data_IF_610808382775
#
_entry.id   IF_610808382775
#
_cell.length_a   1.000
_cell.length_b   1.000
_cell.length_c   1.000
_cell.angle_alpha   90.00
_cell.angle_beta   90.00
_cell.angle_gamma   90.00
#
_symmetry.space_group_name_H-M   'P 1'
#
loop_
_entity.id
_entity.type
_entity.pdbx_description
1 polymer ?
#
# COMPACT_ATOMS: atom_id res chain seq x y z
N UNK A 1 -27.80 -0.09 2.89
CA UNK A 1 -26.50 -0.40 3.40
C UNK A 1 -27.02 0.13 5.19
N UNK A 2 -26.29 -0.71 6.02
CA UNK A 2 -26.38 -0.11 7.00
C UNK A 2 -24.79 0.43 7.70
N UNK A 3 -25.35 1.27 8.26
CA UNK A 3 -23.69 2.11 8.31
C UNK A 3 -22.62 1.63 8.83
N UNK A 4 -23.38 0.28 9.56
CA UNK A 4 -22.49 -1.09 10.31
C UNK A 4 -21.19 -1.79 9.42
N UNK A 5 -22.01 -1.57 8.17
CA UNK A 5 -21.05 -2.83 6.83
C UNK A 5 -20.00 -2.09 6.32
N UNK A 6 -20.72 -0.31 6.39
CA UNK A 6 -19.74 0.56 5.62
C UNK A 6 -18.60 0.28 6.41
N UNK A 7 -18.54 0.72 7.33
CA UNK A 7 -17.47 0.98 8.47
C UNK A 7 -16.84 -0.31 8.48
N UNK A 8 -17.10 -1.38 8.41
CA UNK A 8 -16.55 -2.75 9.08
C UNK A 8 -15.48 -2.64 7.40
N UNK A 9 -16.26 -2.07 6.26
CA UNK A 9 -15.70 -2.78 5.30
C UNK A 9 -14.25 -1.42 4.88
N UNK A 10 -14.75 -0.11 5.42
CA UNK A 10 -13.67 1.19 5.20
C UNK A 10 -13.29 1.64 6.37
N UNK A 11 -13.19 0.81 7.55
CA UNK A 11 -12.64 1.54 8.77
C UNK A 11 -10.84 1.63 8.60
N UNK A 12 -10.33 0.55 8.02
CA UNK A 12 -9.15 1.01 7.74
C UNK A 12 -8.73 2.42 6.93
N UNK A 13 -8.84 2.36 5.52
CA UNK A 13 -9.56 3.53 5.04
C UNK A 13 -9.82 4.92 5.07
N UNK A 14 -10.54 4.65 5.91
CA UNK A 14 -11.36 6.01 7.10
C UNK A 14 -10.08 6.72 8.12
N UNK A 15 -9.64 5.54 8.51
CA UNK A 15 -8.66 5.53 9.46
C UNK A 15 -7.72 6.49 9.25
N UNK A 16 -7.10 5.93 8.05
CA UNK A 16 -6.12 6.07 7.30
C UNK A 16 -6.19 7.83 6.94
N UNK A 17 -7.62 8.14 5.93
CA UNK A 17 -8.11 8.97 5.54
C UNK A 17 -7.82 10.64 6.57
N UNK A 18 -8.59 9.95 7.70
CA UNK A 18 -8.28 10.61 8.99
C UNK A 18 -6.76 10.75 9.68
N UNK A 19 -5.99 10.33 9.58
CA UNK A 19 -4.95 10.20 10.23
C UNK A 19 -3.85 11.16 9.10
N UNK A 20 -4.03 10.93 7.80
CA UNK A 20 -3.07 11.63 6.32
C UNK A 20 -3.68 13.00 7.12
N UNK A 21 -4.72 13.56 6.87
CA UNK A 21 -5.39 14.65 6.86
C UNK A 21 -4.95 15.67 8.11
N UNK A 22 -5.23 14.71 9.60
CA UNK A 22 -4.97 15.35 10.78
C UNK A 22 -2.90 15.63 10.78
N UNK A 23 -2.17 14.44 10.11
CA UNK A 23 -0.70 14.98 10.09
C UNK A 23 -0.59 15.98 9.16
N UNK A 24 -1.37 16.21 7.92
CA UNK A 24 -0.97 17.24 7.43
C UNK A 24 -1.38 18.70 8.03
N UNK A 25 -2.42 18.60 8.50
CA UNK A 25 -3.13 19.89 9.64
C UNK A 25 -1.76 19.96 10.22
N UNK A 26 -1.63 19.18 10.71
CA UNK A 26 -0.54 19.51 11.74
C UNK A 26 1.04 19.84 11.59
N UNK A 27 1.52 19.00 10.39
CA UNK A 27 2.91 19.58 9.76
C UNK A 27 3.18 19.63 8.36
N UNK A 28 2.27 19.17 7.68
CA UNK A 28 2.24 18.90 6.08
C UNK A 28 1.88 20.40 5.41
N UNK A 29 1.36 21.72 6.19
CA UNK A 29 1.31 23.10 5.74
C UNK A 29 2.49 23.35 4.73
N UNK A 30 3.52 23.31 5.66
CA UNK A 30 4.83 23.96 5.03
C UNK A 30 5.57 23.16 3.93
N UNK A 31 4.81 21.96 3.22
CA UNK A 31 5.03 21.15 2.14
C UNK A 31 4.15 21.13 1.35
N UNK A 32 4.43 22.07 0.66
CA UNK A 32 3.40 21.80 -0.56
C UNK A 32 3.96 22.00 -1.40
N UNK A 33 3.73 20.94 -3.18
CA UNK A 33 3.76 21.63 -4.03
C UNK A 33 3.19 23.29 -5.08
N UNK A 34 4.04 23.33 -5.82
CA UNK A 34 4.05 24.80 -6.19
C UNK A 34 3.26 24.38 -7.10
N UNK A 35 2.15 25.51 -7.95
CA UNK A 35 1.22 24.88 -8.94
C UNK A 35 2.19 24.52 -10.33
N UNK A 36 1.53 23.43 -10.77
CA UNK A 36 2.68 22.72 -11.92
C UNK A 36 2.33 21.33 -12.52
N UNK A 37 3.33 21.00 -13.03
CA UNK A 37 2.97 19.49 -13.64
C UNK A 37 3.23 18.43 -12.69
N UNK A 38 3.96 19.16 -11.84
CA UNK A 38 4.59 17.88 -10.41
C UNK A 38 3.50 17.81 -10.14
N UNK A 39 2.61 19.00 -9.40
CA UNK A 39 1.09 18.97 -8.86
C UNK A 39 0.09 18.11 -9.36
N UNK A 40 0.03 18.37 -10.54
CA UNK A 40 -1.16 17.87 -11.04
C UNK A 40 -0.83 16.27 -11.16
N UNK A 41 0.42 15.65 -11.64
CA UNK A 41 0.88 14.07 -12.05
C UNK A 41 0.16 13.39 -10.50
N UNK A 42 0.95 14.47 -9.50
CA UNK A 42 0.85 13.62 -8.21
C UNK A 42 -0.60 13.06 -7.95
N UNK A 43 -1.20 14.72 -7.89
CA UNK A 43 -2.87 14.45 -7.61
C UNK A 43 -3.38 13.13 -8.42
N UNK A 44 -2.83 13.19 -9.69
CA UNK A 44 -3.66 11.82 -10.60
C UNK A 44 -3.11 10.40 -10.46
N UNK A 45 -1.85 10.70 -10.22
CA UNK A 45 -1.14 9.30 -9.89
C UNK A 45 -1.87 8.96 -8.42
N UNK A 46 -1.55 9.61 -7.39
CA UNK A 46 -1.93 9.30 -6.09
C UNK A 46 -3.80 9.09 -6.18
N UNK A 47 -4.26 9.69 -6.90
CA UNK A 47 -5.84 9.80 -6.68
C UNK A 47 -6.31 8.73 -7.56
N UNK A 48 -6.43 7.77 -8.70
CA UNK A 48 -6.21 7.33 -9.43
C UNK A 48 -6.04 6.04 -9.20
N UNK A 49 -5.07 5.92 -8.13
CA UNK A 49 -4.97 4.91 -7.33
C UNK A 49 -5.56 4.95 -6.28
N UNK A 50 -5.70 5.77 -5.07
CA UNK A 50 -6.59 5.98 -4.11
C UNK A 50 -8.18 5.21 -5.00
N UNK A 51 -8.76 6.15 -5.86
CA UNK A 51 -10.02 5.26 -6.45
C UNK A 51 -10.27 4.06 -6.93
N UNK A 52 -9.31 3.78 -7.41
CA UNK A 52 -9.29 2.18 -8.22
C UNK A 52 -8.81 1.12 -6.84
N UNK A 53 -8.21 1.46 -5.32
CA UNK A 53 -8.66 0.36 -4.95
C UNK A 53 -9.84 0.49 -4.04
N UNK A 54 -10.52 1.94 -3.74
CA UNK A 54 -11.81 2.03 -3.37
C UNK A 54 -13.00 0.98 -4.19
N UNK A 55 -12.88 1.31 -5.30
CA UNK A 55 -13.08 0.80 -6.59
C UNK A 55 -13.32 -0.66 -6.07
N UNK A 56 -12.25 -0.94 -5.74
CA UNK A 56 -11.90 -2.50 -5.85
C UNK A 56 -12.49 -3.30 -4.73
N UNK A 57 -12.68 -2.77 -3.63
CA UNK A 57 -13.05 -3.02 -2.39
C UNK A 57 -14.48 -3.34 -2.32
N UNK A 58 -14.65 -1.98 -2.65
CA UNK A 58 -16.43 -1.72 -3.45
C UNK A 58 -16.81 -3.46 -3.84
N UNK A 59 -16.06 -3.67 -4.86
CA UNK A 59 -16.45 -4.95 -5.49
C UNK A 59 -16.20 -6.14 -4.88
N UNK A 60 -15.11 -6.37 -4.19
CA UNK A 60 -14.69 -7.37 -3.07
C UNK A 60 -15.78 -7.40 -2.09
N UNK A 61 -15.53 -6.35 -1.66
CA UNK A 61 -16.73 -6.75 -0.18
C UNK A 61 -18.04 -5.83 0.12
N UNK A 62 -18.31 -5.15 -0.76
CA UNK A 62 -19.79 -4.52 -1.70
C UNK A 62 -20.97 -5.25 -1.84
N UNK A 63 -20.40 -6.10 -2.48
CA UNK A 63 -21.56 -6.93 -3.21
C UNK A 63 -22.25 -7.76 -2.60
N UNK A 64 -21.83 -8.21 -1.40
CA UNK A 64 -22.90 -9.03 -0.68
C UNK A 64 -23.71 -7.74 0.17
N UNK A 65 -23.36 -6.22 0.45
CA UNK A 65 -24.31 -5.31 0.44
C UNK A 65 -25.07 -4.68 -0.36
N UNK A 66 -24.76 -4.74 -1.73
CA UNK A 66 -25.32 -3.84 -2.86
C UNK A 66 -26.40 -5.17 -3.88
N UNK A 67 -25.79 -6.10 -3.44
CA UNK A 67 -26.79 -7.46 -4.62
C UNK A 67 -26.25 -7.06 -6.17
N UNK A 68 -25.29 -6.42 -6.51
CA UNK A 68 -24.97 -6.29 -7.70
C UNK A 68 -24.74 -7.72 -8.39
N UNK A 69 -25.22 -7.93 -9.54
CA UNK A 69 -25.50 -9.03 -10.52
C UNK A 69 -23.42 -8.86 -10.89
N UNK A 70 -23.01 -10.15 -10.73
CA UNK A 70 -21.81 -10.27 -11.23
C UNK A 70 -20.99 -11.84 -11.82
N UNK A 71 -20.14 -11.79 -12.69
CA UNK A 71 -20.12 -12.84 -13.48
C UNK A 71 -19.23 -13.45 -12.28
N UNK A 72 -19.04 -14.95 -11.78
CA UNK A 72 -18.54 -15.20 -10.75
C UNK A 72 -16.92 -15.46 -11.54
N UNK A 73 -16.59 -15.36 -11.90
CA UNK A 73 -14.95 -15.13 -13.23
C UNK A 73 -14.27 -13.60 -12.40
N UNK A 74 -15.13 -12.76 -12.57
CA UNK A 74 -14.91 -11.62 -12.04
C UNK A 74 -14.10 -11.48 -10.68
N UNK A 75 -15.34 -12.11 -10.03
CA UNK A 75 -15.52 -12.33 -8.93
C UNK A 75 -14.08 -12.86 -8.50
N UNK A 76 -14.08 -13.93 -8.77
CA UNK A 76 -12.39 -14.40 -8.36
C UNK A 76 -11.02 -13.66 -8.51
N UNK A 77 -11.22 -13.53 -10.09
CA UNK A 77 -10.14 -12.50 -10.43
C UNK A 77 -9.90 -11.67 -9.51
N UNK A 78 -11.05 -11.29 -9.24
CA UNK A 78 -10.72 -9.71 -8.28
C UNK A 78 -10.22 -10.27 -6.85
N UNK A 79 -10.71 -11.13 -6.18
CA UNK A 79 -10.37 -12.10 -5.10
C UNK A 79 -8.74 -12.28 -5.09
N UNK A 80 -8.14 -13.09 -6.25
CA UNK A 80 -7.13 -13.54 -6.30
C UNK A 80 -6.14 -12.72 -6.47
N UNK A 81 -6.67 -10.97 -7.48
CA UNK A 81 -5.84 -10.04 -7.63
C UNK A 81 -5.80 -8.62 -6.48
N UNK A 82 -6.17 -8.82 -5.40
CA UNK A 82 -6.61 -8.11 -3.67
C UNK A 82 -5.13 -8.18 -3.17
N UNK A 83 -4.34 -9.34 -3.61
CA UNK A 83 -2.93 -8.95 -2.64
C UNK A 83 -1.81 -8.38 -3.87
N UNK A 84 -1.64 -8.57 -5.09
CA UNK A 84 -0.79 -7.61 -5.98
C UNK A 84 -1.73 -6.05 -6.24
N UNK A 85 -2.64 -6.16 -5.92
CA UNK A 85 -3.30 -4.37 -6.63
C UNK A 85 -2.70 -3.16 -5.79
N UNK A 86 -2.59 -3.64 -4.45
CA UNK A 86 -1.92 -2.17 -3.98
C UNK A 86 -0.18 -2.03 -4.55
N UNK A 87 0.57 -3.05 -5.02
CA UNK A 87 1.58 -2.73 -5.79
C UNK A 87 1.40 -2.75 -6.79
N UNK A 88 0.37 -3.01 -7.85
CA UNK A 88 0.25 -2.61 -8.98
C UNK A 88 -0.11 -0.62 -8.93
N UNK A 89 -0.77 -0.46 -8.29
CA UNK A 89 -1.80 0.74 -8.18
C UNK A 89 0.11 1.73 -7.38
N UNK A 90 0.71 1.37 -6.94
CA UNK A 90 1.79 1.98 -5.97
C UNK A 90 2.99 2.02 -7.46
N UNK A 91 3.22 1.08 -8.08
CA UNK A 91 4.10 1.03 -9.09
C UNK A 91 3.62 2.25 -10.14
N UNK A 92 2.44 2.30 -10.41
CA UNK A 92 1.52 3.18 -11.63
C UNK A 92 1.83 4.57 -11.02
N UNK A 93 1.53 4.66 -9.72
CA UNK A 93 1.67 6.27 -9.07
C UNK A 93 3.30 6.34 -9.24
N UNK A 94 3.73 5.87 -8.64
CA UNK A 94 5.38 5.76 -8.76
C UNK A 94 6.01 6.20 -10.35
N UNK A 95 5.55 5.67 -11.08
CA UNK A 95 5.71 5.99 -12.50
C UNK A 95 5.18 7.53 -12.61
N UNK A 96 4.35 7.70 -12.53
CA UNK A 96 3.62 9.12 -13.00
C UNK A 96 4.40 9.89 -11.89
N UNK A 97 4.45 9.81 -10.55
CA UNK A 97 5.52 10.63 -9.99
C UNK A 97 6.75 11.03 -10.24
N UNK A 98 7.69 9.77 -11.28
CA UNK A 98 8.97 9.83 -11.25
C UNK A 98 9.02 11.17 -12.54
N UNK A 99 7.41 12.09 -12.92
CA UNK A 99 7.84 13.14 -14.59
C UNK A 99 7.15 13.92 -13.64
N UNK A 100 7.43 14.91 -14.08
CA UNK A 100 8.38 15.41 -15.32
C UNK A 100 9.75 15.04 -14.67
N UNK A 101 10.12 14.85 -15.53
CA UNK A 101 11.89 14.30 -14.94
C UNK A 101 12.73 15.85 -15.03
N UNK A 102 13.65 16.13 -14.33
CA UNK A 102 13.90 17.43 -14.01
C UNK A 102 14.68 17.86 -15.25
N UNK A 103 14.69 18.59 -16.33
CA UNK A 103 15.43 19.67 -16.99
C UNK A 103 16.94 19.78 -16.79
N UNK A 104 17.80 19.61 -17.67
CA UNK A 104 19.42 20.36 -17.47
C UNK A 104 19.23 21.71 -17.45
N UNK A 105 19.80 22.42 -16.02
CA UNK A 105 19.85 23.58 -16.20
C UNK A 105 21.23 23.89 -17.54
N UNK A 106 21.39 24.72 -18.11
CA UNK A 106 22.34 25.22 -18.82
C UNK A 106 23.04 26.35 -17.91
N UNK A 107 23.93 25.93 -17.65
CA UNK A 107 24.80 26.97 -16.33
C UNK A 107 24.78 27.06 -15.43
N UNK A 108 25.59 26.06 -14.51
CA UNK A 108 25.34 26.78 -13.31
C UNK A 108 26.72 26.05 -12.05
N UNK A 109 27.64 26.23 -11.51
CA UNK A 109 28.73 25.80 -10.70
C UNK A 109 29.00 24.34 -10.52
N UNK A 110 30.32 24.18 -11.21
CA UNK A 110 30.48 22.39 -10.67
C UNK A 110 30.76 22.40 -9.40
N UNK A 111 29.69 21.88 -8.61
CA UNK A 111 29.49 21.50 -7.24
C UNK A 111 30.24 20.05 -7.33
N UNK A 112 31.20 19.74 -6.96
CA UNK A 112 32.19 18.24 -6.39
C UNK A 112 31.42 17.10 -5.51
N UNK A 113 30.29 17.35 -4.95
CA UNK A 113 29.76 16.57 -3.92
C UNK A 113 29.01 15.38 -4.59
N UNK A 114 29.65 14.15 -4.17
CA UNK A 114 29.21 12.89 -4.74
C UNK A 114 27.66 12.89 -4.42
N UNK A 115 26.89 12.89 -5.64
CA UNK A 115 24.93 13.08 -5.18
C UNK A 115 24.64 11.54 -5.50
N UNK A 116 24.17 11.11 -4.25
CA UNK A 116 23.54 9.58 -4.03
C UNK A 116 22.36 9.74 -4.27
N UNK A 117 21.36 8.86 -4.66
CA UNK A 117 20.20 8.76 -4.31
C UNK A 117 19.30 9.02 -2.64
N UNK A 118 20.37 8.92 -1.54
CA UNK A 118 20.22 8.98 -0.49
C UNK A 118 20.21 10.54 0.21
N UNK A 119 21.07 11.36 -0.63
CA UNK A 119 20.92 13.08 -0.52
C UNK A 119 20.40 14.04 -0.20
N UNK A 120 18.80 13.49 -0.85
CA UNK A 120 17.90 14.17 -0.53
C UNK A 120 16.62 13.60 0.47
N UNK A 121 16.85 12.38 0.80
CA UNK A 121 15.90 11.22 1.39
C UNK A 121 16.53 12.06 3.20
N UNK A 122 15.52 11.65 3.96
CA UNK A 122 16.07 11.35 5.53
C UNK A 122 15.86 10.12 5.61
N UNK A 123 17.15 9.53 5.85
CA UNK A 123 17.94 8.25 6.21
C UNK A 123 16.45 7.19 6.99
N UNK A 124 15.62 8.19 8.01
CA UNK A 124 14.40 6.92 8.55
C UNK A 124 13.59 6.32 7.55
N UNK A 125 13.36 7.02 6.16
CA UNK A 125 12.30 6.51 5.13
C UNK A 125 12.94 5.34 4.67
N UNK A 126 14.18 5.35 3.85
CA UNK A 126 14.82 4.08 3.71
C UNK A 126 15.10 3.08 5.21
N UNK A 127 15.06 3.37 5.95
CA UNK A 127 14.89 2.62 7.12
C UNK A 127 13.58 1.77 7.07
N UNK A 128 12.48 2.76 7.44
CA UNK A 128 11.27 2.52 7.28
C UNK A 128 11.07 1.27 6.46
N UNK A 129 11.17 2.06 4.65
CA UNK A 129 11.09 0.94 3.68
C UNK A 129 11.26 -0.62 3.83
N UNK A 130 12.71 -0.61 4.39
CA UNK A 130 13.45 -1.86 4.65
C UNK A 130 12.57 -2.60 5.41
N UNK A 131 12.43 -1.60 6.21
CA UNK A 131 11.60 -2.79 7.47
C UNK A 131 10.55 -3.68 7.30
N UNK A 132 9.49 -2.89 6.07
CA UNK A 132 8.19 -3.37 6.12
C UNK A 132 8.62 -3.95 4.96
N UNK A 133 9.69 -3.60 3.74
CA UNK A 133 10.32 -5.56 2.71
C UNK A 133 10.31 -6.15 3.75
N UNK A 134 10.62 -6.49 4.73
CA UNK A 134 11.73 -7.55 5.36
C UNK A 134 10.47 -8.18 6.17
N UNK A 135 10.08 -7.02 7.01
CA UNK A 135 8.47 -7.87 7.47
C UNK A 135 7.69 -8.54 6.07
N UNK A 136 7.52 -8.01 5.15
CA UNK A 136 6.99 -9.01 3.99
C UNK A 136 7.36 -10.28 3.55
N UNK A 137 8.93 -10.21 3.42
CA UNK A 137 9.62 -11.79 3.21
C UNK A 137 9.26 -12.28 4.32
N UNK A 138 9.72 -11.82 5.86
CA UNK A 138 9.42 -12.86 6.98
C UNK A 138 7.97 -13.39 6.60
N UNK A 139 6.73 -13.00 6.62
CA UNK A 139 5.82 -13.37 7.09
C UNK A 139 5.64 -13.93 5.53
N UNK A 140 5.87 -13.38 4.12
CA UNK A 140 5.72 -14.51 3.17
C UNK A 140 6.15 -15.92 2.81
N UNK A 141 7.44 -16.40 3.35
CA UNK A 141 8.26 -17.11 3.44
C UNK A 141 7.50 -18.14 4.25
N UNK A 142 6.93 -17.87 5.73
CA UNK A 142 6.10 -18.46 6.97
C UNK A 142 5.27 -19.07 6.37
N UNK A 143 4.24 -18.18 5.67
CA UNK A 143 2.76 -18.33 5.24
C UNK A 143 2.99 -19.53 3.47
N UNK A 144 4.27 -19.40 3.12
CA UNK A 144 4.61 -20.14 1.86
C UNK A 144 4.98 -21.38 2.30
N UNK A 145 5.51 -21.57 3.37
CA UNK A 145 6.27 -22.75 4.04
C UNK A 145 5.14 -23.65 4.93
N UNK A 146 3.76 -22.77 5.34
CA UNK A 146 3.01 -23.76 5.86
C UNK A 146 1.74 -24.09 4.78
N UNK A 147 1.60 -23.45 3.33
CA UNK A 147 0.61 -23.90 2.55
C UNK A 147 1.30 -25.27 1.89
N UNK A 148 0.26 -25.70 1.02
CA UNK A 148 0.22 -27.05 0.68
C UNK A 148 -0.92 -26.52 -0.79
N UNK A 149 -0.50 -27.51 -1.73
CA UNK A 149 -1.05 -27.73 -2.81
C UNK A 149 -2.25 -27.94 -3.11
N UNK A 150 -3.14 -27.40 -3.57
CA UNK A 150 -5.21 -27.65 -3.75
C UNK A 150 -4.89 -28.32 -4.81
N UNK A 151 -5.78 -29.12 -5.41
CA UNK A 151 -7.14 -30.20 -6.11
C UNK A 151 -6.16 -29.93 -7.73
N UNK A 152 -6.21 -28.45 -8.01
CA UNK A 152 -5.07 -27.41 -9.15
C UNK A 152 -3.63 -27.54 -9.44
N UNK A 153 -3.03 -28.04 -7.81
CA UNK A 153 -1.39 -27.98 -7.96
C UNK A 153 -1.23 -26.64 -7.71
N UNK A 154 -2.17 -25.94 -7.00
CA UNK A 154 -1.81 -24.45 -6.34
C UNK A 154 -1.85 -24.16 -4.80
N UNK A 155 -0.52 -23.88 -4.27
CA UNK A 155 0.46 -23.96 -3.41
C UNK A 155 -0.20 -22.50 -2.67
N UNK A 156 -1.79 -22.86 -1.87
CA UNK A 156 -2.82 -21.76 -1.68
C UNK A 156 -3.56 -22.33 -0.55
N UNK A 157 -3.99 -23.55 0.19
CA UNK A 157 -4.26 -24.04 0.88
C UNK A 157 -3.62 -24.56 1.89
N UNK A 158 -4.52 -24.45 3.43
CA UNK A 158 -3.82 -24.68 4.52
C UNK A 158 -4.70 -25.98 5.45
N UNK A 159 -4.33 -26.93 5.29
CA UNK A 159 -4.62 -28.44 5.68
C UNK A 159 -4.42 -28.31 7.91
N UNK A 160 -5.70 -28.29 8.34
CA UNK A 160 -5.80 -28.73 9.53
C UNK A 160 -6.33 -30.23 9.37
N UNK A 161 -5.56 -30.73 9.74
CA UNK A 161 -5.70 -32.20 10.70
C UNK A 161 -5.81 -32.75 11.79
N UNK A 162 -6.59 -33.50 12.46
CA UNK A 162 -6.73 -33.47 13.83
C UNK A 162 -6.97 -34.75 14.27
N UNK A 163 -6.45 -36.04 13.11
CA UNK A 163 -6.22 -37.57 13.42
C UNK A 163 -7.87 -38.09 13.08
N UNK A 164 -8.59 -37.23 13.67
CA UNK A 164 -10.12 -37.84 13.45
C UNK A 164 -10.92 -36.85 12.06
N UNK A 165 -10.71 -36.42 11.68
CA UNK A 165 -11.16 -35.65 10.63
C UNK A 165 -10.51 -34.14 10.65
N UNK A 166 -10.53 -33.68 9.59
CA UNK A 166 -9.87 -32.30 8.96
C UNK A 166 -10.24 -31.03 7.93
N UNK A 167 -10.15 -30.15 7.90
CA UNK A 167 -10.62 -28.79 7.07
C UNK A 167 -9.35 -28.38 6.65
N UNK A 168 -9.69 -27.60 5.29
CA UNK A 168 -8.70 -26.89 4.60
C UNK A 168 -9.43 -25.26 4.32
N UNK A 169 -8.46 -24.19 4.54
CA UNK A 169 -8.83 -23.12 4.78
C UNK A 169 -7.92 -22.24 3.46
N UNK A 170 -8.29 -21.58 3.06
CA UNK A 170 -7.25 -20.10 1.87
C UNK A 170 -6.05 -19.67 3.08
N UNK A 171 -4.87 -19.63 2.37
CA UNK A 171 -4.15 -18.78 2.81
C UNK A 171 -3.36 -17.99 1.86
N UNK A 172 -2.35 -17.03 2.24
CA UNK A 172 -1.72 -16.24 1.51
C UNK A 172 -0.13 -17.24 1.47
N UNK A 173 -0.24 -18.70 0.54
CA UNK A 173 0.72 -19.00 0.05
C UNK A 173 1.47 -18.84 -1.12
N UNK A 174 2.37 -19.95 -1.87
CA UNK A 174 3.59 -19.51 -2.55
C UNK A 174 2.43 -19.19 -3.84
N UNK A 175 1.34 -19.23 -4.22
CA UNK A 175 0.48 -18.77 -5.35
C UNK A 175 0.62 -17.54 -5.66
N UNK A 176 0.15 -17.10 -4.01
CA UNK A 176 -0.28 -15.75 -4.23
C UNK A 176 1.21 -15.14 -3.95
N UNK A 177 1.91 -15.60 -3.27
CA UNK A 177 3.27 -14.33 -2.77
C UNK A 177 4.35 -14.54 -4.12
N UNK A 178 4.72 -15.63 -5.12
CA UNK A 178 5.44 -15.08 -5.90
C UNK A 178 5.52 -14.12 -7.27
N UNK A 179 4.26 -13.94 -7.46
CA UNK A 179 3.62 -12.43 -7.79
C UNK A 179 4.30 -11.23 -7.40
N UNK A 180 3.41 -11.35 -6.14
CA UNK A 180 3.70 -10.22 -5.00
C UNK A 180 5.26 -9.57 -4.66
N UNK A 181 6.02 -10.98 -4.73
CA UNK A 181 7.77 -10.73 -4.64
C UNK A 181 7.82 -9.87 -5.65
N UNK A 182 7.95 -10.38 -6.81
CA UNK A 182 8.38 -10.13 -8.02
C UNK A 182 7.90 -8.40 -8.21
N UNK A 183 6.59 -8.07 -7.84
CA UNK A 183 5.67 -6.66 -7.62
C UNK A 183 6.73 -5.85 -6.82
N UNK A 184 7.33 -6.51 -5.87
CA UNK A 184 8.09 -5.83 -4.84
C UNK A 184 9.16 -5.56 -5.02
N UNK A 185 9.91 -6.07 -5.62
CA UNK A 185 11.53 -5.63 -6.48
C UNK A 185 11.03 -4.87 -7.71
N UNK A 186 9.79 -5.08 -8.63
CA UNK A 186 9.62 -3.57 -9.33
C UNK A 186 9.25 -2.53 -8.73
N UNK A 187 8.60 -2.65 -8.35
CA UNK A 187 8.26 -1.54 -7.34
C UNK A 187 9.52 -0.64 -7.21
N UNK A 188 10.37 -1.59 -6.03
CA UNK A 188 11.61 -1.03 -5.27
C UNK A 188 12.88 -0.83 -6.51
N UNK A 189 12.89 -1.61 -7.59
CA UNK A 189 13.57 -0.94 -8.74
C UNK A 189 13.33 0.73 -9.11
N UNK A 190 11.98 0.56 -9.19
CA UNK A 190 11.56 1.74 -10.03
C UNK A 190 11.56 2.88 -8.50
N UNK A 191 11.33 2.69 -7.68
CA UNK A 191 11.71 3.72 -6.96
C UNK A 191 12.74 4.09 -6.78
N UNK A 192 13.61 3.40 -6.50
CA UNK A 192 15.29 3.57 -7.03
C UNK A 192 15.75 4.27 -8.07
N UNK A 193 14.84 4.11 -9.41
CA UNK A 193 15.14 4.59 -10.38
C UNK A 193 14.83 6.01 -10.60
N UNK A 194 13.93 6.11 -9.99
CA UNK A 194 12.85 7.41 -9.93
C UNK A 194 13.77 8.69 -9.05
N UNK A 195 14.05 8.16 -7.74
CA UNK A 195 15.05 8.61 -6.49
C UNK A 195 16.51 9.10 -7.50
N UNK A 196 16.69 8.18 -7.99
CA UNK A 196 17.92 8.49 -8.82
C UNK A 196 17.99 9.64 -10.33
N UNK A 197 16.92 9.66 -10.92
CA UNK A 197 16.43 10.41 -11.86
C UNK A 197 16.11 11.90 -11.48
N UNK A 198 15.58 11.74 -9.68
CA UNK A 198 15.82 12.88 -9.14
C UNK A 198 16.96 14.09 -8.74
N UNK A 199 18.33 13.17 -8.38
CA UNK A 199 19.12 12.87 -7.75
C UNK A 199 20.30 13.66 -9.28
N UNK A 200 20.03 13.46 -9.94
CA UNK A 200 21.10 13.25 -10.84
C UNK A 200 21.47 14.91 -11.69
N UNK A 201 20.00 15.19 -12.47
CA UNK A 201 20.35 16.54 -12.89
C UNK A 201 21.12 17.46 -11.73
N UNK A 202 21.77 18.55 -12.85
CA UNK A 202 22.91 19.63 -12.02
C UNK A 202 21.53 20.36 -11.18
N UNK A 203 21.73 21.31 -10.14
CA UNK A 203 21.02 22.19 -9.30
C UNK A 203 20.92 23.30 -10.19
N UNK A 204 19.39 23.86 -9.73
CA UNK A 204 19.22 25.13 -10.99
C UNK A 204 19.94 26.24 -10.07
N UNK A 205 19.84 27.19 -10.47
CA UNK A 205 20.21 28.78 -10.16
C UNK A 205 19.68 29.20 -9.24
N UNK A 206 18.30 28.68 -9.02
CA UNK A 206 17.74 29.21 -7.94
C UNK A 206 17.59 27.52 -6.50
N UNK A 207 19.08 27.59 -6.22
CA UNK A 207 19.69 26.07 -5.34
C UNK A 207 18.20 25.63 -4.27
N UNK A 208 17.87 26.74 -3.28
CA UNK A 208 17.03 26.65 -2.34
C UNK A 208 15.46 25.43 -2.45
N UNK A 209 15.30 26.75 -3.46
CA UNK A 209 13.84 26.09 -4.16
C UNK A 209 13.83 24.40 -4.95
N UNK A 210 15.00 24.18 -5.67
CA UNK A 210 15.15 23.12 -6.55
C UNK A 210 15.32 22.00 -5.41
N UNK A 211 16.43 22.43 -4.51
CA UNK A 211 16.50 21.41 -3.35
C UNK A 211 15.48 20.95 -2.05
N UNK A 212 14.38 21.97 -2.33
CA UNK A 212 13.36 21.74 -1.06
C UNK A 212 12.49 21.18 -2.35
N UNK A 213 12.18 21.86 -3.47
CA UNK A 213 11.13 20.52 -4.59
C UNK A 213 11.68 19.19 -4.94
N UNK A 214 12.91 18.90 -4.78
CA UNK A 214 13.37 17.62 -5.11
C UNK A 214 13.27 16.54 -3.66
N UNK A 215 13.70 17.50 -2.44
CA UNK A 215 13.27 16.21 -1.31
C UNK A 215 11.83 16.07 -0.71
N UNK A 216 10.84 17.78 -1.49
CA UNK A 216 9.70 16.95 -0.98
C UNK A 216 9.26 15.98 -2.36
N UNK A 217 9.28 15.72 -3.23
CA UNK A 217 9.56 14.64 -4.78
C UNK A 217 10.12 13.13 -4.06
N UNK A 218 11.06 13.39 -3.52
CA UNK A 218 11.70 12.31 -2.81
C UNK A 218 10.62 11.73 -2.28
N UNK A 219 10.33 12.57 -0.80
CA UNK A 219 9.41 12.14 0.10
C UNK A 219 8.03 11.30 -0.09
N UNK A 220 7.79 12.35 -1.46
CA UNK A 220 6.24 11.88 -2.02
C UNK A 220 6.62 10.37 -2.64
N UNK A 221 7.79 10.31 -3.31
CA UNK A 221 7.49 8.97 -3.88
C UNK A 221 8.11 7.86 -2.69
N UNK A 222 8.84 8.07 -1.81
CA UNK A 222 9.06 7.25 -0.71
C UNK A 222 7.55 6.78 -0.29
N UNK A 223 6.96 7.89 0.42
CA UNK A 223 5.43 7.63 0.78
C UNK A 223 4.41 6.99 0.28
N UNK A 224 4.27 7.10 -1.42
CA UNK A 224 4.26 6.38 -2.23
C UNK A 224 3.77 4.71 -2.37
N UNK A 225 5.62 4.58 -2.03
CA UNK A 225 6.02 3.04 -2.34
C UNK A 225 5.99 2.24 -1.21
N UNK A 226 5.79 2.85 -0.12
CA UNK A 226 6.19 2.45 1.64
C UNK A 226 4.22 2.55 1.49
N UNK A 227 3.50 3.18 1.02
CA UNK A 227 2.21 2.88 1.43
C UNK A 227 1.54 1.96 0.62
N UNK A 228 1.75 1.65 -0.82
CA UNK A 228 1.73 0.33 -1.30
C UNK A 228 2.18 -0.69 -0.48
N UNK A 229 3.67 -0.83 -0.17
CA UNK A 229 3.97 -2.01 0.87
C UNK A 229 3.13 -2.27 2.14
N UNK A 230 3.36 -1.31 2.78
CA UNK A 230 1.74 -1.56 3.99
C UNK A 230 0.87 -1.98 3.40
N UNK A 231 -0.06 -1.46 2.51
CA UNK A 231 -1.68 -1.86 1.90
C UNK A 231 -1.34 -3.67 1.93
N UNK A 232 -0.16 -3.54 1.03
CA UNK A 232 0.04 -5.19 0.38
C UNK A 232 0.05 -6.24 1.86
N UNK A 233 1.25 -5.55 2.85
CA UNK A 233 1.22 -6.19 4.17
C UNK A 233 0.19 -6.22 4.87
N UNK A 234 -0.49 -5.33 5.34
CA UNK A 234 -2.13 -5.20 5.83
C UNK A 234 -3.05 -6.00 5.18
N UNK A 235 -2.80 -6.62 3.46
CA UNK A 235 -4.10 -7.90 2.86
C UNK A 235 -2.93 -9.08 3.46
N UNK A 236 -1.88 -9.00 3.39
CA UNK A 236 -1.37 -10.18 4.25
C UNK A 236 -1.84 -10.64 5.52
N UNK A 237 -1.44 -9.46 6.46
CA UNK A 237 -2.06 -9.87 7.80
C UNK A 237 -3.83 -10.03 7.65
N UNK A 238 -4.95 -9.69 7.10
CA UNK A 238 -6.28 -9.75 7.31
C UNK A 238 -6.27 -10.85 6.04
N UNK A 239 -5.30 -12.08 5.58
CA UNK A 239 -5.78 -13.00 4.84
C UNK A 239 -5.38 -13.75 6.10
N UNK A 240 -4.44 -13.63 6.81
CA UNK A 240 -4.11 -14.88 7.83
C UNK A 240 -4.62 -14.71 9.29
N UNK A 241 -5.29 -13.54 9.64
CA UNK A 241 -6.58 -13.24 10.38
C UNK A 241 -7.59 -14.62 10.17
N UNK A 242 -7.75 -14.39 8.51
CA UNK A 242 -9.18 -15.14 7.89
C UNK A 242 -8.93 -16.34 8.12
N UNK A 243 -7.36 -16.72 7.63
CA UNK A 243 -6.86 -18.17 8.32
C UNK A 243 -7.33 -18.23 9.55
N UNK A 244 -6.74 -17.86 10.37
CA UNK A 244 -6.63 -18.22 12.12
C UNK A 244 -8.16 -18.49 12.81
N UNK A 245 -9.20 -17.68 11.91
CA UNK A 245 -10.55 -17.64 12.65
C UNK A 245 -11.24 -18.90 12.07
N UNK A 246 -10.40 -19.73 11.16
CA UNK A 246 -11.37 -20.96 10.51
C UNK A 246 -11.08 -22.19 11.84
N UNK A 247 -12.45 -22.05 11.61
CA UNK A 247 -13.32 -23.07 12.79
C UNK A 247 -14.07 -24.28 12.17
N UNK A 248 -13.57 -25.24 12.37
CA UNK A 248 -14.09 -27.22 11.55
C UNK A 248 -14.65 -27.43 12.92
N UNK A 249 -15.35 -28.35 12.08
CA UNK A 249 -16.66 -29.33 13.49
C UNK A 249 -16.87 -30.96 12.62
N UNK A 250 -16.73 -31.69 13.15
CA UNK A 250 -16.56 -33.14 12.71
C UNK A 250 -17.83 -34.01 13.37
N UNK A 251 -18.51 -34.63 13.62
CA UNK A 251 -19.57 -35.42 14.26
C UNK A 251 -18.77 -36.72 14.14
N UNK A 252 -19.08 -37.16 15.68
CA UNK A 252 -18.13 -37.81 16.12
C UNK A 252 -18.82 -39.23 16.87
N UNK A 253 -19.75 -39.42 15.85
CA UNK A 253 -21.04 -40.88 16.56
C UNK A 253 -21.20 -40.62 17.69
N UNK A 254 -21.06 -41.55 18.75
CA UNK A 254 -21.44 -40.94 20.32
C UNK A 254 -20.73 -40.24 20.65
N UNK A 255 -19.76 -39.52 20.30
CA UNK A 255 -19.04 -39.17 21.11
C UNK A 255 -19.35 -37.28 21.06
N UNK A 256 -20.07 -37.16 20.16
CA UNK A 256 -21.18 -35.93 19.94
C UNK A 256 -20.26 -34.96 18.93
N UNK A 257 -20.40 -33.69 19.19
CA UNK A 257 -19.79 -32.77 18.42
C UNK A 257 -18.26 -32.23 18.42
N UNK A 258 -17.02 -32.51 17.59
CA UNK A 258 -15.84 -31.87 17.54
C UNK A 258 -15.90 -30.73 17.11
N UNK A 259 -15.17 -29.25 17.77
CA UNK A 259 -14.66 -27.98 16.91
C UNK A 259 -13.25 -28.62 17.21
N UNK A 260 -12.72 -28.11 15.90
CA UNK A 260 -11.47 -27.74 15.40
C UNK A 260 -10.93 -26.26 14.99
N UNK A 261 -10.38 -25.76 15.46
CA UNK A 261 -9.48 -24.08 15.00
C UNK A 261 -8.18 -24.25 14.35
N UNK A 262 -7.68 -23.46 13.61
CA UNK A 262 -5.94 -23.84 13.23
C UNK A 262 -5.44 -23.35 15.04
N UNK A 263 -3.96 -23.92 14.34
CA UNK A 263 -2.89 -23.42 15.45
C UNK A 263 -2.64 -22.22 16.06
N UNK A 264 -3.11 -21.41 14.58
CA UNK A 264 -2.92 -19.72 14.90
C UNK A 264 -3.85 -19.16 15.20
N UNK A 265 -5.20 -19.88 15.90
CA UNK A 265 -6.21 -18.79 15.81
C UNK A 265 -6.16 -17.90 16.99
N UNK A 266 -5.17 -18.53 18.43
CA UNK A 266 -5.34 -17.13 19.53
C UNK A 266 -4.56 -15.68 18.64
N UNK A 267 -4.00 -15.97 17.58
CA UNK A 267 -3.27 -14.67 17.05
C UNK A 267 -4.39 -13.58 15.98
N UNK A 268 -5.75 -14.26 15.54
CA UNK A 268 -6.95 -13.82 15.07
C UNK A 268 -6.63 -12.47 15.25
N UNK A 269 -7.05 -11.86 16.36
CA UNK A 269 -7.06 -10.04 17.07
C UNK A 269 -5.81 -9.71 16.63
N UNK A 270 -4.85 -10.03 17.06
CA UNK A 270 -3.70 -9.25 16.79
C UNK A 270 -3.51 -9.15 15.07
N UNK A 271 -3.74 -10.24 14.21
CA UNK A 271 -3.19 -10.33 12.97
C UNK A 271 -4.43 -9.47 12.42
N UNK A 272 -5.87 -9.21 12.84
CA UNK A 272 -6.81 -8.56 12.40
C UNK A 272 -6.71 -6.83 12.92
N UNK A 273 -6.10 -7.03 13.79
CA UNK A 273 -6.00 -5.52 14.55
C UNK A 273 -4.48 -5.07 13.76
N UNK A 274 -3.44 -5.80 13.66
CA UNK A 274 -2.13 -5.39 12.84
C UNK A 274 -2.35 -5.00 11.41
N UNK A 275 -3.63 -5.84 10.63
CA UNK A 275 -3.87 -5.58 9.36
C UNK A 275 -4.38 -4.17 9.02
N UNK A 276 -5.55 -4.17 10.10
CA UNK A 276 -5.92 -2.32 10.09
C UNK A 276 -5.40 -1.45 10.39
N UNK A 277 -4.31 -1.64 11.06
CA UNK A 277 -3.51 -0.51 10.99
C UNK A 277 -2.28 -0.42 10.31
N UNK A 278 -1.92 -1.18 9.83
CA UNK A 278 -0.69 -1.60 8.25
C UNK A 278 -1.01 -0.32 7.54
N UNK A 279 -2.62 -1.02 6.92
CA UNK A 279 -3.25 -0.64 6.02
C UNK A 279 -3.73 1.06 5.89
N UNK A 280 -4.07 1.31 7.36
CA UNK A 280 -4.43 2.38 7.92
C UNK A 280 -3.66 3.42 7.81
N UNK A 281 -2.19 3.08 7.90
CA UNK A 281 -1.09 4.17 7.62
C UNK A 281 -0.79 3.75 5.89
N UNK A 282 -0.60 3.05 5.22
CA UNK A 282 -0.56 2.89 3.99
C UNK A 282 -1.32 4.00 3.05
N UNK A 283 -2.44 4.07 3.89
CA UNK A 283 -3.62 4.78 3.15
C UNK A 283 -3.12 6.30 3.78
N UNK A 284 -2.34 6.82 4.81
CA UNK A 284 -2.54 8.05 5.48
C UNK A 284 -1.22 8.23 5.11
N UNK A 285 -0.25 7.32 3.94
CA UNK A 285 0.88 7.65 3.28
C UNK A 285 0.36 8.37 1.99
N UNK A 286 -0.61 7.83 1.47
CA UNK A 286 -1.28 8.36 0.01
C UNK A 286 -2.02 9.71 -0.21
N UNK A 287 -2.69 9.71 1.37
CA UNK A 287 -3.25 10.96 1.43
C UNK A 287 -2.46 11.93 1.86
N UNK A 288 -1.32 11.65 2.66
CA UNK A 288 -0.54 12.80 2.77
C UNK A 288 -0.04 13.34 1.81
N UNK A 289 0.19 12.65 0.57
CA UNK A 289 0.90 12.62 -1.03
C UNK A 289 0.11 13.42 -1.57
N UNK A 290 -0.90 13.26 -2.06
CA UNK A 290 -2.13 13.59 -2.27
C UNK A 290 -2.57 15.30 -1.65
N UNK A 291 -2.54 15.42 -0.43
CA UNK A 291 -2.51 17.20 -0.09
C UNK A 291 -1.15 17.64 -0.27
N UNK A 292 -0.43 17.07 -0.70
CA UNK A 292 1.06 17.65 -0.79
C UNK A 292 0.48 18.88 -2.26
N UNK A 293 -0.36 17.84 -3.29
CA UNK A 293 -1.04 18.35 -4.60
C UNK A 293 -2.00 19.45 -4.27
N UNK A 294 -2.42 19.72 -2.89
CA UNK A 294 -3.55 20.89 -2.82
C UNK A 294 -2.71 22.09 -3.11
N UNK A 295 -2.76 23.02 -4.07
CA UNK A 295 -1.89 23.99 -4.05
C UNK A 295 -2.32 25.18 -2.76
N UNK A 296 -1.15 26.40 -2.35
CA UNK A 296 -1.42 27.11 -1.76
C UNK A 296 -2.39 28.14 -2.46
N UNK A 297 -3.51 28.62 -1.65
CA UNK A 297 -4.20 29.50 -2.46
C UNK A 297 -3.46 30.78 -2.48
N UNK A 298 -2.80 31.24 -3.67
CA UNK A 298 -2.82 32.70 -3.58
C UNK A 298 -3.39 33.62 -3.11
N UNK A 299 -2.84 34.16 -1.98
CA UNK A 299 -3.38 35.54 -1.05
C UNK A 299 -3.19 36.77 -2.15
N UNK A 300 -4.60 36.71 -3.07
CA UNK A 300 -4.53 37.75 -3.78
C UNK A 300 -4.52 39.17 -2.87
N UNK A 301 -3.38 39.45 -2.50
CA UNK A 301 -3.08 40.84 -1.78
C UNK A 301 -2.18 42.00 -2.35
N UNK A 302 -1.89 41.58 -3.55
CA UNK A 302 -0.70 42.19 -4.49
C UNK A 302 -1.88 42.98 -5.61
N UNK A 303 -3.31 43.08 -5.34
CA UNK A 303 -4.11 43.51 -6.08
C UNK A 303 -5.07 44.53 -5.83
N UNK A 304 -4.28 45.16 -4.73
CA UNK A 304 -5.29 46.76 -4.46
C UNK A 304 -4.32 47.42 -4.10
N UNK A 305 -2.98 47.42 -4.24
CA UNK A 305 -2.31 48.66 -4.00
C UNK A 305 -1.74 49.04 -6.05
N UNK A 306 -2.63 49.30 -6.50
CA UNK A 306 -2.28 49.54 -7.86
C UNK A 306 -3.54 51.38 -8.02
#
# INVERSE_FOLDING_TARGET
MSFLLVWLVFRSMILGVLAGAAWWLIRGRTNRLQWGPVASLTAVGVGVALLADVLVRLMVGGTSALRLPRPDELARWLVDARFVLPLLLGIGAVIILAFPLPTHAPRGSASLARRTPFSFGQGWWFIGATIIVGAILLVTVAAGMASQEDEQGFWRILVVDTGVGGGSTTIYGWYYSRPALALVAVLAALTLGALWLIARPAVAVDQVNDVQLRGLRTRNILAVASGALLMHLGGIFASLAGTAFFNGGVATGNGGWVVFGTPIAALEPALSLAGDAVTALGYAFWVGVLLTAIPARRTVRALIRA
#
